data_IF_981762781247
#
_entry.id   IF_981762781247
#
_cell.length_a   1.000
_cell.length_b   1.000
_cell.length_c   1.000
_cell.angle_alpha   90.00
_cell.angle_beta   90.00
_cell.angle_gamma   90.00
#
_symmetry.space_group_name_H-M   'P 1'
#
loop_
_entity.id
_entity.type
_entity.pdbx_description
1 polymer ?
#
# COMPACT_ATOMS: atom_id res chain seq x y z
N UNK A 1 62.06 19.47 22.46
CA UNK A 1 61.07 19.99 21.22
C UNK A 1 60.32 18.76 20.70
N UNK A 2 59.29 18.24 21.19
CA UNK A 2 58.43 16.79 20.67
C UNK A 2 56.80 17.69 20.71
N UNK A 3 56.34 18.02 19.69
CA UNK A 3 54.83 18.01 19.63
C UNK A 3 54.26 16.77 19.53
N UNK A 4 52.89 16.24 20.26
CA UNK A 4 52.20 15.19 19.76
C UNK A 4 51.43 15.30 18.64
N UNK A 5 51.59 14.40 17.84
CA UNK A 5 50.64 14.17 16.91
C UNK A 5 49.31 13.65 17.27
N UNK A 6 48.07 14.56 16.74
CA UNK A 6 46.35 13.92 17.95
C UNK A 6 45.84 13.63 16.10
N UNK A 7 46.08 12.53 16.65
CA UNK A 7 44.87 11.53 15.50
C UNK A 7 43.33 11.69 15.58
N UNK A 8 43.30 12.64 14.73
CA UNK A 8 41.78 12.88 14.49
C UNK A 8 41.22 11.30 13.66
N UNK A 9 40.46 10.51 14.31
CA UNK A 9 39.84 9.23 14.23
C UNK A 9 38.04 9.65 13.99
N UNK A 10 38.18 9.86 12.28
CA UNK A 10 36.85 10.17 11.76
C UNK A 10 36.27 8.81 11.76
N UNK A 11 35.09 8.62 13.09
CA UNK A 11 34.34 7.44 12.93
C UNK A 11 33.65 8.07 12.37
N UNK A 12 33.07 7.34 10.79
CA UNK A 12 32.15 6.80 9.71
C UNK A 12 31.65 5.91 10.39
N UNK A 13 30.47 6.79 11.03
CA UNK A 13 29.54 5.49 11.43
C UNK A 13 28.70 5.09 10.10
N UNK A 14 28.75 3.83 9.62
CA UNK A 14 28.08 3.41 8.50
C UNK A 14 26.86 3.16 9.18
N UNK A 15 25.44 3.65 8.97
CA UNK A 15 24.53 3.15 9.45
C UNK A 15 24.08 2.18 8.24
N UNK A 16 24.20 0.66 9.08
CA UNK A 16 24.00 -0.46 8.14
C UNK A 16 22.19 -0.40 8.14
N UNK A 17 21.52 0.31 7.08
CA UNK A 17 20.13 0.75 7.13
C UNK A 17 19.56 -1.03 7.00
N UNK A 18 19.20 -1.42 8.44
CA UNK A 18 18.24 -2.53 8.19
C UNK A 18 17.24 -2.85 7.49
N UNK A 19 17.57 -3.55 6.16
CA UNK A 19 16.26 -3.55 4.87
C UNK A 19 14.87 -4.51 6.05
N UNK A 20 13.83 -3.92 6.03
CA UNK A 20 12.33 -4.04 6.63
C UNK A 20 12.29 -5.15 4.86
N UNK A 21 12.30 -6.36 5.85
CA UNK A 21 11.74 -7.91 5.34
C UNK A 21 10.06 -7.76 5.41
N UNK A 22 9.50 -7.77 6.75
CA UNK A 22 7.72 -7.84 6.88
C UNK A 22 7.08 -6.92 6.07
N UNK A 23 6.06 -7.61 5.36
CA UNK A 23 5.19 -7.19 4.64
C UNK A 23 4.56 -8.76 3.98
N UNK A 24 3.67 -8.17 3.05
CA UNK A 24 2.93 -9.34 1.73
C UNK A 24 3.27 -8.76 0.67
N UNK A 25 3.77 -10.20 0.31
CA UNK A 25 4.13 -10.30 -1.22
C UNK A 25 3.32 -11.22 -2.00
N UNK A 26 3.24 -10.53 -3.38
CA UNK A 26 2.66 -11.18 -4.74
C UNK A 26 3.68 -11.04 -5.68
N UNK A 27 3.31 -13.08 -6.42
CA UNK A 27 4.37 -12.94 -7.47
C UNK A 27 3.94 -12.16 -8.53
N UNK A 28 5.47 -11.55 -9.53
CA UNK A 28 4.96 -10.90 -10.64
C UNK A 28 4.77 -11.66 -11.89
N UNK A 29 4.69 -12.91 -11.88
CA UNK A 29 4.49 -13.68 -12.52
C UNK A 29 2.94 -14.09 -12.44
N UNK A 30 2.12 -14.16 -13.73
CA UNK A 30 0.44 -14.07 -14.02
C UNK A 30 0.46 -15.41 -13.64
N UNK A 31 0.98 -16.45 -13.88
CA UNK A 31 0.53 -17.90 -13.84
C UNK A 31 0.82 -18.39 -12.23
N UNK A 32 1.77 -17.94 -11.18
CA UNK A 32 1.83 -18.13 -10.11
C UNK A 32 0.61 -17.65 -9.34
N UNK A 33 0.43 -18.51 -8.54
CA UNK A 33 -0.87 -18.07 -7.45
C UNK A 33 -0.10 -18.20 -5.80
N UNK A 34 1.20 -18.01 -5.32
CA UNK A 34 1.71 -17.98 -4.29
C UNK A 34 1.70 -16.71 -3.74
N UNK A 35 1.30 -16.59 -2.52
CA UNK A 35 1.66 -15.01 -1.81
C UNK A 35 2.19 -15.13 -0.22
N UNK A 36 2.55 -14.78 -0.32
CA UNK A 36 3.71 -14.64 0.94
C UNK A 36 3.48 -13.16 2.21
N UNK A 37 3.41 -13.73 3.23
CA UNK A 37 3.07 -12.74 4.09
C UNK A 37 4.45 -13.26 5.48
N UNK A 38 5.10 -11.78 5.84
CA UNK A 38 6.34 -11.80 6.62
C UNK A 38 5.82 -10.97 7.66
N UNK A 39 5.44 -11.10 9.24
CA UNK A 39 5.42 -10.50 10.27
C UNK A 39 6.86 -9.83 10.54
N UNK A 40 6.47 -9.19 11.59
CA UNK A 40 7.85 -7.71 12.27
C UNK A 40 8.36 -9.28 12.75
N UNK A 41 7.75 -10.70 13.56
CA UNK A 41 8.90 -11.21 14.55
C UNK A 41 8.94 -12.74 13.78
N UNK A 42 9.29 -12.18 12.42
CA UNK A 42 9.78 -13.24 11.11
C UNK A 42 8.68 -14.46 11.51
N UNK A 43 7.44 -14.72 12.14
CA UNK A 43 6.56 -15.23 11.37
C UNK A 43 6.05 -15.45 10.13
N UNK A 44 6.11 -16.19 9.24
CA UNK A 44 5.59 -16.10 8.06
C UNK A 44 4.59 -17.07 7.53
N UNK A 45 3.82 -16.36 6.50
CA UNK A 45 2.56 -17.47 5.70
C UNK A 45 2.82 -17.35 4.43
N UNK A 46 3.05 -18.38 3.76
CA UNK A 46 2.64 -19.02 2.65
C UNK A 46 1.28 -19.02 2.29
N UNK A 47 0.44 -18.78 1.40
CA UNK A 47 -1.02 -18.55 0.90
C UNK A 47 -1.01 -19.33 -0.97
N UNK A 48 -1.73 -20.42 -0.80
CA UNK A 48 -2.62 -20.81 -2.58
C UNK A 48 -3.46 -20.54 -2.10
N UNK A 49 -4.61 -19.93 -2.59
CA UNK A 49 -6.37 -19.51 -2.48
C UNK A 49 -6.24 -19.36 -1.18
N UNK A 50 -7.06 -20.86 -0.38
CA UNK A 50 -7.38 -20.73 0.82
C UNK A 50 -6.10 -21.92 2.01
N UNK A 51 -5.31 -22.76 0.94
CA UNK A 51 -4.12 -23.57 1.71
C UNK A 51 -3.18 -22.32 2.19
N UNK A 52 -2.95 -22.88 3.51
CA UNK A 52 -1.79 -22.21 3.98
C UNK A 52 -0.69 -22.77 4.96
N UNK A 53 0.63 -22.84 4.66
CA UNK A 53 2.16 -23.22 4.82
C UNK A 53 2.35 -22.05 6.00
N UNK A 54 2.80 -22.32 7.34
CA UNK A 54 3.31 -21.12 8.07
C UNK A 54 4.32 -21.88 8.74
N UNK A 55 5.13 -20.61 9.31
CA UNK A 55 6.57 -21.33 9.92
C UNK A 55 7.31 -19.73 10.46
N UNK A 56 8.84 -20.36 10.81
CA UNK A 56 9.66 -19.06 11.23
C UNK A 56 10.80 -19.06 10.15
N UNK A 57 10.72 -17.43 9.88
CA UNK A 57 11.65 -16.96 8.84
C UNK A 57 13.04 -17.21 9.59
N UNK A 58 14.20 -17.57 9.09
CA UNK A 58 15.34 -17.67 9.33
C UNK A 58 16.19 -16.64 8.14
N UNK A 59 16.41 -15.45 8.65
CA UNK A 59 17.31 -14.50 7.80
C UNK A 59 19.29 -14.22 8.37
N UNK A 60 19.50 -14.42 7.23
CA UNK A 60 21.07 -14.44 6.72
C UNK A 60 21.45 -13.36 5.74
N UNK A 61 22.45 -12.49 6.47
CA UNK A 61 23.38 -11.66 5.62
C UNK A 61 24.78 -11.66 5.52
N UNK A 62 24.74 -12.00 3.92
CA UNK A 62 26.18 -11.83 3.57
C UNK A 62 26.79 -11.33 2.83
N UNK A 63 27.46 -10.14 2.91
CA UNK A 63 27.79 -9.33 2.40
C UNK A 63 27.05 -7.70 2.11
N UNK A 64 26.32 -8.11 1.10
CA UNK A 64 24.85 -7.02 0.65
C UNK A 64 23.99 -7.67 0.36
N UNK A 65 23.85 -9.51 0.46
CA UNK A 65 22.72 -10.30 0.28
C UNK A 65 22.00 -10.55 1.53
N UNK A 66 20.73 -10.35 1.36
CA UNK A 66 20.00 -11.33 2.18
C UNK A 66 19.17 -12.45 1.99
N UNK A 67 19.75 -13.43 2.61
CA UNK A 67 18.94 -14.50 2.41
C UNK A 67 17.91 -15.36 3.21
N UNK A 68 17.03 -15.66 3.00
CA UNK A 68 16.04 -16.09 3.48
C UNK A 68 15.66 -17.67 3.53
N UNK A 69 15.81 -17.86 4.79
CA UNK A 69 15.40 -19.67 4.57
C UNK A 69 14.29 -19.79 5.29
N UNK A 70 13.11 -20.15 4.85
CA UNK A 70 11.53 -20.50 5.45
C UNK A 70 11.50 -22.39 5.89
N UNK A 71 12.44 -22.93 6.05
CA UNK A 71 12.10 -24.08 6.35
C UNK A 71 12.00 -25.01 4.84
N UNK A 72 12.01 -26.48 5.34
CA UNK A 72 11.39 -27.56 4.54
C UNK A 72 12.30 -26.81 2.81
N UNK A 73 13.51 -26.87 2.77
CA UNK A 73 14.31 -26.83 1.73
C UNK A 73 13.35 -24.98 0.73
N UNK A 74 12.31 -24.52 1.12
CA UNK A 74 12.26 -23.01 0.61
C UNK A 74 13.60 -21.99 1.22
N UNK A 75 14.19 -21.59 0.17
CA UNK A 75 14.79 -20.65 0.55
C UNK A 75 14.66 -19.74 -0.52
N UNK A 76 15.02 -18.33 -0.67
CA UNK A 76 15.06 -17.02 -1.16
C UNK A 76 16.14 -16.06 -1.00
N UNK A 77 16.63 -14.75 -1.77
CA UNK A 77 16.77 -14.01 -1.89
C UNK A 77 15.88 -12.84 -1.78
N UNK A 78 16.39 -12.21 -0.68
CA UNK A 78 15.87 -10.59 -0.61
C UNK A 78 17.02 -9.52 -1.14
N UNK A 79 15.97 -9.16 -2.45
CA UNK A 79 16.85 -7.97 -2.82
C UNK A 79 15.87 -6.35 -3.29
N UNK A 80 15.86 -5.61 -3.04
CA UNK A 80 15.13 -4.29 -3.91
C UNK A 80 13.57 -4.72 -3.74
N UNK A 81 13.03 -5.32 -2.39
CA UNK A 81 11.63 -5.72 -2.13
C UNK A 81 11.42 -6.97 -2.61
N UNK A 82 12.01 -7.47 -3.24
CA UNK A 82 11.83 -8.54 -4.13
C UNK A 82 12.61 -10.12 -3.50
N UNK A 83 11.56 -11.29 -3.01
CA UNK A 83 12.27 -12.40 -3.15
C UNK A 83 11.87 -12.95 -3.79
N UNK A 84 13.32 -13.40 -4.26
CA UNK A 84 13.21 -14.82 -5.54
C UNK A 84 14.00 -16.14 -4.69
N UNK A 85 13.11 -17.20 -5.42
CA UNK A 85 12.86 -18.29 -4.45
C UNK A 85 12.81 -19.20 -5.68
N UNK A 86 13.54 -19.66 -5.99
CA UNK A 86 14.61 -21.24 -6.58
C UNK A 86 12.71 -22.81 -6.50
N UNK A 87 12.69 -22.71 -7.76
CA UNK A 87 10.96 -23.13 -7.71
C UNK A 87 11.71 -24.42 -8.70
N UNK A 88 12.50 -25.11 -9.15
CA UNK A 88 12.89 -25.84 -10.08
C UNK A 88 14.73 -25.74 -10.28
N UNK A 89 15.53 -26.75 -10.05
CA UNK A 89 16.92 -26.83 -11.07
C UNK A 89 17.89 -27.37 -10.29
N UNK A 90 18.84 -28.06 -10.62
CA UNK A 90 19.60 -29.14 -10.63
C UNK A 90 20.17 -29.67 -8.68
N UNK A 91 20.88 -31.18 -8.74
CA UNK A 91 20.57 -31.74 -7.74
C UNK A 91 21.55 -31.68 -6.77
N UNK A 92 22.06 -30.64 -6.85
CA UNK A 92 23.18 -29.80 -5.83
C UNK A 92 22.33 -29.16 -4.76
N UNK A 93 21.43 -28.76 -4.63
CA UNK A 93 20.36 -27.49 -3.70
C UNK A 93 19.35 -28.28 -3.75
N UNK A 94 18.61 -29.03 -2.64
CA UNK A 94 17.49 -29.01 -2.33
C UNK A 94 16.32 -27.97 -2.13
N UNK A 95 15.62 -28.51 -2.87
CA UNK A 95 14.20 -26.92 -2.84
C UNK A 95 13.00 -27.76 -3.29
N UNK A 96 11.83 -27.05 -2.98
CA UNK A 96 10.52 -27.38 -2.73
C UNK A 96 9.68 -26.81 -3.95
N UNK A 97 9.00 -27.36 -4.80
CA UNK A 97 8.52 -27.14 -6.13
C UNK A 97 6.79 -27.00 -5.85
N UNK A 98 6.36 -25.53 -5.88
CA UNK A 98 5.15 -24.69 -5.88
C UNK A 98 4.34 -24.99 -7.13
N UNK A 99 3.97 -26.41 -7.29
CA UNK A 99 2.85 -27.03 -8.20
C UNK A 99 2.33 -25.63 -8.95
N UNK A 100 1.74 -24.47 -8.38
CA UNK A 100 0.59 -23.24 -8.30
C UNK A 100 1.77 -22.43 -9.26
N UNK A 101 2.78 -22.52 -9.51
CA UNK A 101 3.78 -21.56 -9.82
C UNK A 101 4.73 -22.42 -11.28
N UNK A 102 4.75 -22.06 -12.29
CA UNK A 102 5.29 -22.92 -13.26
C UNK A 102 6.86 -22.46 -13.79
N UNK A 103 7.68 -21.64 -13.27
CA UNK A 103 8.51 -20.65 -13.72
C UNK A 103 9.63 -21.26 -12.51
N UNK A 104 10.61 -21.48 -13.25
CA UNK A 104 12.14 -21.98 -12.36
C UNK A 104 12.35 -21.42 -11.39
N UNK A 105 12.09 -20.11 -11.44
CA UNK A 105 12.11 -18.97 -10.10
C UNK A 105 10.74 -18.32 -9.90
N UNK A 106 10.69 -18.17 -9.02
CA UNK A 106 9.37 -17.12 -8.12
C UNK A 106 9.76 -16.11 -7.80
N UNK A 107 9.52 -15.11 -8.31
CA UNK A 107 9.25 -13.10 -8.05
C UNK A 107 8.72 -12.69 -7.40
N UNK A 108 8.60 -12.94 -5.92
CA UNK A 108 7.50 -12.45 -4.90
C UNK A 108 8.10 -10.73 -4.61
N UNK A 109 7.55 -9.83 -5.12
CA UNK A 109 7.56 -8.28 -4.89
C UNK A 109 6.83 -7.93 -3.73
N UNK A 110 7.27 -6.99 -3.01
CA UNK A 110 6.69 -6.66 -1.81
C UNK A 110 5.50 -5.45 -2.08
N UNK A 111 4.33 -5.58 -1.81
CA UNK A 111 3.32 -4.85 -1.57
C UNK A 111 3.52 -3.55 -0.95
N UNK A 112 3.15 -2.56 -1.79
CA UNK A 112 3.14 -1.15 -1.26
C UNK A 112 1.95 -1.53 0.35
N UNK A 113 2.30 -0.34 0.77
CA UNK A 113 1.25 0.31 1.71
C UNK A 113 -0.31 0.75 1.36
N UNK A 114 -0.22 1.57 0.31
CA UNK A 114 -1.13 1.60 -1.36
C UNK A 114 -2.22 0.55 -1.09
N UNK A 115 -1.32 -0.46 -1.84
CA UNK A 115 -1.69 -1.86 -2.21
C UNK A 115 -2.03 -2.66 -1.20
N UNK A 116 -1.87 -2.30 0.11
CA UNK A 116 -2.05 -3.03 1.13
C UNK A 116 -3.60 -2.42 1.51
N UNK A 117 -3.38 -1.08 2.26
CA UNK A 117 -4.49 -0.74 2.33
C UNK A 117 -5.91 -0.51 1.50
N UNK A 118 -5.34 -0.70 0.47
CA UNK A 118 -6.76 -0.49 -0.69
C UNK A 118 -6.98 -1.87 -0.90
N UNK A 119 -6.12 -3.23 -0.54
CA UNK A 119 -6.70 -4.52 -0.90
C UNK A 119 -7.51 -4.86 0.30
N UNK A 120 -7.19 -4.50 1.48
CA UNK A 120 -7.91 -4.49 3.11
C UNK A 120 -9.39 -4.07 2.95
N UNK A 121 -9.44 -2.77 2.56
CA UNK A 121 -10.94 -2.24 2.70
C UNK A 121 -11.46 -2.40 1.90
N UNK A 122 -10.91 -2.51 0.34
CA UNK A 122 -12.01 -3.11 -0.77
C UNK A 122 -13.08 -4.18 -0.47
N UNK A 123 -12.05 -5.03 0.40
CA UNK A 123 -13.11 -6.70 0.82
C UNK A 123 -13.54 -6.89 2.29
N UNK A 124 -13.65 -5.46 2.75
CA UNK A 124 -14.30 -5.33 3.81
C UNK A 124 -15.63 -5.08 3.88
N UNK A 125 -16.77 -6.22 4.40
CA UNK A 125 -18.10 -6.06 4.26
C UNK A 125 -18.51 -5.05 5.25
N UNK A 126 -17.89 -5.08 6.15
CA UNK A 126 -18.97 -3.94 6.95
C UNK A 126 -17.56 -2.84 7.74
N UNK A 127 -17.54 -1.54 6.81
CA UNK A 127 -16.68 -0.72 7.24
C UNK A 127 -16.81 0.41 8.05
N UNK A 128 -18.23 0.49 8.71
CA UNK A 128 -18.18 1.67 9.87
C UNK A 128 -17.70 0.96 10.72
N UNK A 129 -18.45 -0.18 11.35
CA UNK A 129 -17.01 -0.66 12.64
C UNK A 129 -15.69 -0.93 12.53
N UNK A 130 -15.08 -0.73 11.36
CA UNK A 130 -13.46 -0.86 11.13
C UNK A 130 -12.78 0.37 11.37
N UNK A 131 -11.81 -0.22 12.61
CA UNK A 131 -10.75 1.51 12.89
C UNK A 131 -9.53 1.23 11.92
N UNK A 132 -8.99 1.98 11.08
CA UNK A 132 -8.03 1.86 10.45
C UNK A 132 -6.60 2.38 11.05
N UNK A 133 -5.85 1.45 11.39
CA UNK A 133 -4.39 1.78 12.07
C UNK A 133 -3.50 2.45 11.18
N UNK A 134 -3.95 3.31 10.88
CA UNK A 134 -3.05 4.32 10.01
C UNK A 134 -2.78 5.72 10.76
N UNK A 135 -1.55 6.44 10.43
CA UNK A 135 -1.68 8.03 10.82
C UNK A 135 -0.97 8.54 10.26
N UNK A 136 -1.59 10.05 9.93
CA UNK A 136 -1.65 10.95 9.36
C UNK A 136 -0.54 10.89 7.70
N UNK A 137 0.91 10.51 8.74
CA UNK A 137 2.20 10.88 8.28
C UNK A 137 2.04 9.34 7.12
N UNK A 138 1.91 8.23 7.54
CA UNK A 138 1.64 7.57 6.68
C UNK A 138 0.88 7.30 5.28
N UNK A 139 -0.56 8.35 6.03
CA UNK A 139 -0.92 8.83 4.07
C UNK A 139 0.19 9.94 3.36
N UNK A 140 0.83 10.63 3.45
CA UNK A 140 1.26 11.24 3.18
C UNK A 140 2.52 10.63 2.58
N UNK A 141 3.12 9.70 3.02
CA UNK A 141 4.13 9.15 3.05
C UNK A 141 3.95 8.38 1.69
N UNK A 142 2.84 7.73 1.88
CA UNK A 142 1.80 6.88 0.91
C UNK A 142 1.50 7.62 -0.38
N UNK A 143 1.43 8.91 -0.64
CA UNK A 143 1.42 10.31 -1.67
C UNK A 143 2.25 10.09 -2.12
N UNK A 144 3.85 10.41 -1.29
CA UNK A 144 5.02 10.57 -2.02
C UNK A 144 5.42 9.76 -2.79
N UNK A 145 5.32 8.32 -2.24
CA UNK A 145 6.21 6.90 -3.18
C UNK A 145 5.49 6.33 -4.13
N UNK A 146 3.42 6.76 -3.80
CA UNK A 146 2.75 6.46 -4.85
C UNK A 146 1.85 7.73 -5.28
N UNK A 147 2.45 8.29 -6.50
CA UNK A 147 1.67 9.60 -6.53
C UNK A 147 0.78 9.67 -6.96
N UNK A 148 -0.29 9.98 -7.42
CA UNK A 148 -1.56 10.24 -8.03
C UNK A 148 -1.46 10.63 -9.36
N UNK A 149 -1.62 9.82 -10.52
CA UNK A 149 -1.52 9.69 -11.48
C UNK A 149 -2.87 8.77 -12.52
N UNK A 150 -2.58 9.05 -13.61
CA UNK A 150 -3.53 8.70 -14.59
C UNK A 150 -4.25 7.26 -14.51
N UNK A 151 -3.32 6.03 -14.24
CA UNK A 151 -3.58 4.81 -13.87
C UNK A 151 -3.70 4.83 -13.08
N UNK A 152 -3.83 5.61 -11.74
CA UNK A 152 -4.18 5.07 -10.14
C UNK A 152 -5.38 5.82 -9.68
N UNK A 153 -5.81 7.06 -10.27
CA UNK A 153 -6.47 8.02 -9.57
C UNK A 153 -8.23 6.98 -9.28
N UNK A 154 -8.41 6.28 -10.27
CA UNK A 154 -9.77 5.57 -9.62
C UNK A 154 -9.45 4.97 -8.55
N UNK A 155 -8.34 4.32 -8.39
CA UNK A 155 -8.15 3.51 -7.07
C UNK A 155 -7.78 4.33 -5.80
N UNK A 156 -6.92 5.34 -6.19
CA UNK A 156 -7.34 6.38 -4.68
C UNK A 156 -8.68 7.37 -4.76
N UNK A 157 -9.21 7.37 -5.42
CA UNK A 157 -10.73 7.78 -5.53
C UNK A 157 -11.67 6.79 -4.59
N UNK A 158 -11.73 5.59 -5.00
CA UNK A 158 -12.54 4.15 -4.35
C UNK A 158 -11.33 3.71 -2.89
N UNK A 159 -10.13 4.30 -2.50
CA UNK A 159 -9.26 4.09 -1.10
C UNK A 159 -10.13 5.41 -0.24
N UNK A 160 -10.45 6.22 -0.92
CA UNK A 160 -10.97 7.70 0.12
C UNK A 160 -12.15 7.27 0.56
N UNK A 161 -12.99 6.54 -0.50
CA UNK A 161 -14.23 6.40 -0.30
C UNK A 161 -14.39 5.08 0.36
N UNK A 162 -13.64 4.35 0.81
CA UNK A 162 -13.31 3.33 1.93
C UNK A 162 -13.42 3.81 3.19
N UNK A 163 -12.13 4.44 3.08
CA UNK A 163 -11.70 5.25 4.17
C UNK A 163 -12.85 6.29 4.84
N UNK A 164 -13.34 7.27 3.92
CA UNK A 164 -14.33 7.45 4.80
C UNK A 164 -15.66 7.14 5.11
N UNK A 165 -15.94 5.69 5.13
CA UNK A 165 -16.91 4.83 5.55
C UNK A 165 -16.38 4.05 6.55
N UNK A 166 -15.16 4.05 7.35
CA UNK A 166 -14.54 3.68 8.37
C UNK A 166 -14.74 4.37 9.11
N UNK A 167 -14.45 4.01 11.00
CA UNK A 167 -15.01 4.87 11.72
C UNK A 167 -13.81 5.58 12.43
N UNK A 168 -12.98 5.91 11.75
CA UNK A 168 -11.64 6.75 12.46
C UNK A 168 -10.99 7.19 10.69
N UNK A 169 -12.06 6.86 9.53
CA UNK A 169 -10.61 7.36 8.44
C UNK A 169 -11.29 8.60 7.27
N UNK A 170 -12.27 8.87 8.07
CA UNK A 170 -12.71 10.14 7.54
C UNK A 170 -11.88 11.27 6.91
N UNK A 171 -10.53 11.48 8.05
CA UNK A 171 -9.64 12.70 8.21
C UNK A 171 -8.80 11.74 6.51
N UNK A 172 -8.43 10.81 6.40
CA UNK A 172 -7.47 10.00 5.28
C UNK A 172 -8.38 10.46 4.38
N UNK A 173 -9.22 10.41 4.25
CA UNK A 173 -10.20 10.70 2.88
C UNK A 173 -10.20 11.88 2.59
N UNK A 174 -10.38 12.84 3.30
CA UNK A 174 -9.88 14.63 2.77
C UNK A 174 -8.89 14.69 2.56
N UNK A 175 -7.70 14.44 3.01
CA UNK A 175 -6.32 14.29 2.65
C UNK A 175 -6.38 13.82 1.59
N UNK A 176 -6.56 12.28 0.97
CA UNK A 176 -6.20 12.01 -0.14
C UNK A 176 -7.20 12.96 -1.34
N UNK A 177 -8.43 13.13 -1.29
CA UNK A 177 -9.30 13.96 -2.04
C UNK A 177 -8.83 14.87 -2.43
N UNK A 178 -8.14 16.26 -1.34
CA UNK A 178 -8.03 17.30 -1.37
C UNK A 178 -6.28 16.89 -2.54
N UNK A 179 -5.40 16.52 -2.68
CA UNK A 179 -4.42 15.72 -3.49
C UNK A 179 -5.00 15.35 -4.86
N UNK A 180 -6.02 14.71 -4.84
CA UNK A 180 -6.79 14.21 -6.43
C UNK A 180 -6.91 15.22 -6.99
N UNK A 181 -7.58 16.41 -6.38
CA UNK A 181 -8.32 17.68 -6.92
C UNK A 181 -7.43 18.38 -7.31
N UNK A 182 -6.51 18.49 -6.62
CA UNK A 182 -4.92 19.93 -6.49
C UNK A 182 -4.36 19.28 -7.98
N UNK A 183 -4.13 18.07 -8.97
CA UNK A 183 -4.22 17.42 -9.46
C UNK A 183 -4.62 17.10 -10.60
N UNK A 184 -6.03 17.42 -10.44
CA UNK A 184 -6.73 16.26 -11.15
C UNK A 184 -8.36 17.18 -10.88
N UNK A 185 -8.04 18.47 -11.44
CA UNK A 185 -9.40 19.60 -10.87
C UNK A 185 -10.79 19.15 -11.43
N UNK A 186 -10.71 18.37 -12.85
CA UNK A 186 -12.00 18.06 -13.38
C UNK A 186 -12.58 16.74 -12.73
N UNK A 187 -12.00 16.22 -12.00
CA UNK A 187 -12.45 14.80 -11.54
C UNK A 187 -14.07 14.95 -10.47
N UNK A 188 -14.94 15.02 -11.19
CA UNK A 188 -16.42 15.16 -10.78
C UNK A 188 -16.68 14.66 -9.77
N UNK A 189 -16.19 12.91 -9.56
CA UNK A 189 -16.71 12.57 -8.15
C UNK A 189 -15.64 12.27 -7.09
N UNK A 190 -14.76 13.40 -7.19
CA UNK A 190 -13.52 13.37 -5.84
C UNK A 190 -14.18 14.89 -5.22
N UNK A 191 -14.83 15.67 -5.75
CA UNK A 191 -15.61 16.72 -5.34
C UNK A 191 -16.64 16.54 -4.48
N UNK A 192 -17.62 15.38 -4.88
CA UNK A 192 -18.53 14.38 -4.22
C UNK A 192 -18.02 14.50 -2.99
N UNK A 193 -17.42 13.28 -3.21
CA UNK A 193 -16.65 12.17 -1.98
C UNK A 193 -16.25 13.19 -0.87
N UNK A 194 -15.32 14.69 -1.41
CA UNK A 194 -14.72 15.21 -0.47
C UNK A 194 -15.60 16.11 0.46
N UNK A 195 -16.77 16.64 -0.13
CA UNK A 195 -17.81 17.46 0.11
C UNK A 195 -18.85 16.95 1.09
N UNK A 196 -19.19 15.41 1.04
CA UNK A 196 -19.37 14.26 1.79
C UNK A 196 -18.51 14.51 3.46
N UNK A 197 -17.53 13.97 3.12
CA UNK A 197 -16.16 13.63 4.02
C UNK A 197 -16.29 15.23 5.06
N UNK A 198 -16.57 16.28 4.32
CA UNK A 198 -16.53 17.66 4.99
C UNK A 198 -17.50 17.65 5.69
N UNK A 199 -18.54 17.61 5.03
CA UNK A 199 -19.55 17.36 5.80
C UNK A 199 -19.38 16.54 7.17
N UNK A 200 -19.49 15.19 7.08
CA UNK A 200 -19.26 14.16 8.40
C UNK A 200 -18.25 15.58 9.25
N UNK A 201 -17.68 15.86 8.80
CA UNK A 201 -16.53 16.54 9.78
C UNK A 201 -16.68 18.28 10.37
N UNK A 202 -17.86 18.33 9.73
CA UNK A 202 -18.69 19.48 10.72
C UNK A 202 -17.84 20.59 9.49
N UNK A 203 -17.02 20.54 8.93
CA UNK A 203 -17.01 21.72 7.81
C UNK A 203 -17.80 22.36 6.66
N UNK A 204 -19.16 22.84 6.97
CA UNK A 204 -19.95 22.94 6.35
C UNK A 204 -20.00 23.63 5.13
N UNK A 205 -18.98 24.87 5.38
CA UNK A 205 -18.83 25.99 3.98
C UNK A 205 -18.29 25.56 3.20
N UNK A 206 -16.90 24.64 3.60
CA UNK A 206 -15.90 24.24 2.92
C UNK A 206 -16.87 23.00 1.42
N UNK A 207 -17.74 22.47 2.82
CA UNK A 207 -18.81 21.16 2.20
C UNK A 207 -19.61 21.52 1.04
N UNK A 208 -20.23 23.01 1.40
CA UNK A 208 -20.99 23.35 0.41
C UNK A 208 -20.39 23.92 -0.88
N UNK A 209 -19.16 24.33 -0.51
CA UNK A 209 -18.47 24.72 -1.78
C UNK A 209 -17.90 24.00 -2.98
N UNK A 210 -17.39 22.71 -2.57
CA UNK A 210 -17.06 21.47 -2.73
C UNK A 210 -18.62 20.96 -3.83
N UNK A 211 -20.00 20.63 -3.25
CA UNK A 211 -21.19 20.78 -3.67
C UNK A 211 -21.12 21.01 -4.84
N UNK A 212 -21.35 22.74 -4.49
CA UNK A 212 -21.57 23.47 -6.17
C UNK A 212 -19.97 22.86 -7.06
N UNK A 213 -18.97 22.80 -6.84
CA UNK A 213 -18.13 22.49 -7.72
C UNK A 213 -18.68 21.02 -8.73
N UNK A 214 -19.06 20.31 -7.69
CA UNK A 214 -19.69 19.26 -8.14
C UNK A 214 -20.50 19.15 -9.13
N UNK A 215 -21.78 20.04 -9.03
CA UNK A 215 -22.59 20.32 -9.69
C UNK A 215 -22.24 21.16 -11.25
N UNK A 216 -21.37 22.24 -10.66
CA UNK A 216 -20.60 22.46 -11.95
C UNK A 216 -20.11 21.81 -12.99
N UNK A 217 -18.97 20.62 -12.58
CA UNK A 217 -18.84 19.54 -13.64
C UNK A 217 -19.55 18.45 -14.23
N UNK A 218 -20.59 18.26 -12.86
CA UNK A 218 -21.55 17.63 -13.43
C UNK A 218 -22.44 17.64 -14.85
N UNK A 219 -22.69 19.04 -15.00
CA UNK A 219 -23.31 19.79 -15.98
C UNK A 219 -22.33 20.44 -16.96
N UNK A 220 -20.87 20.69 -16.86
CA UNK A 220 -20.47 20.88 -18.20
C UNK A 220 -19.94 20.12 -18.74
N UNK A 221 -19.43 18.63 -18.05
CA UNK A 221 -19.16 17.51 -18.61
C UNK A 221 -20.14 16.74 -19.43
N UNK A 222 -21.71 17.38 -19.01
CA UNK A 222 -22.71 16.75 -19.73
C UNK A 222 -23.02 15.28 -18.83
N UNK A 223 -23.12 15.54 -18.00
CA UNK A 223 -23.24 13.90 -17.07
C UNK A 223 -24.64 13.92 -16.98
N UNK A 224 -25.09 12.25 -16.48
CA UNK A 224 -26.74 12.56 -15.86
C UNK A 224 -27.16 12.93 -14.82
N UNK A 225 -27.72 14.42 -14.56
CA UNK A 225 -27.96 15.09 -13.55
C UNK A 225 -28.97 14.06 -12.75
N UNK A 226 -29.59 13.28 -12.84
CA UNK A 226 -30.36 12.10 -12.35
C UNK A 226 -29.43 11.23 -10.69
N UNK A 227 -28.22 11.27 -11.48
CA UNK A 227 -27.02 10.37 -10.54
C UNK A 227 -26.69 11.84 -9.41
N UNK A 228 -27.17 13.04 -9.20
CA UNK A 228 -26.80 13.40 -8.20
C UNK A 228 -27.19 12.93 -7.15
N UNK A 229 -27.46 12.88 -6.22
CA UNK A 229 -27.18 12.82 -4.82
C UNK A 229 -28.78 14.01 -4.24
N UNK A 230 -29.76 13.27 -3.59
CA UNK A 230 -31.19 14.62 -3.71
C UNK A 230 -30.35 15.22 -1.96
N UNK A 231 -29.29 14.94 -1.46
CA UNK A 231 -29.08 15.94 -0.65
C UNK A 231 -27.86 17.16 -0.74
N UNK A 232 -27.63 16.90 -1.71
CA UNK A 232 -26.63 17.73 -2.64
C UNK A 232 -27.41 19.16 -2.25
N UNK A 233 -28.42 18.89 -2.76
CA UNK A 233 -28.64 20.58 -3.16
C UNK A 233 -29.94 21.58 -1.78
N UNK A 234 -29.54 20.18 -0.46
CA UNK A 234 -29.86 20.75 0.74
C UNK A 234 -28.34 21.09 1.34
N UNK A 235 -27.68 20.56 0.89
CA UNK A 235 -26.40 20.84 1.82
C UNK A 235 -25.40 22.47 1.13
N UNK A 236 -25.88 22.84 0.07
CA UNK A 236 -25.52 24.12 -0.77
C UNK A 236 -26.36 25.16 -0.52
N UNK A 237 -27.40 25.17 0.27
CA UNK A 237 -28.01 26.22 1.10
C UNK A 237 -27.35 26.39 2.44
#
# INVERSE_FOLDING_TARGET
MIKPFIFFIFFTSHFVFSQDIAGNYSPVESKCKLNLKINDDNTFTFSVGKVKNKGFLKVFKDSNVTYLDFTDGISGMYANDTISIQNSGNSMNKYTHFKECNEMYIHLVKKSYFDNLYSLLSCQKNLSDFVVSCKLSDIEKMIIEIPVKDNNIDQYNNLAYYLAKTKNGNQFAIIILKEIIKKYPHRTVAYLNLADSLWIAGEKEEASLNYKEYLSLMKSQKKDLNKVPKYVGKRIK
#
